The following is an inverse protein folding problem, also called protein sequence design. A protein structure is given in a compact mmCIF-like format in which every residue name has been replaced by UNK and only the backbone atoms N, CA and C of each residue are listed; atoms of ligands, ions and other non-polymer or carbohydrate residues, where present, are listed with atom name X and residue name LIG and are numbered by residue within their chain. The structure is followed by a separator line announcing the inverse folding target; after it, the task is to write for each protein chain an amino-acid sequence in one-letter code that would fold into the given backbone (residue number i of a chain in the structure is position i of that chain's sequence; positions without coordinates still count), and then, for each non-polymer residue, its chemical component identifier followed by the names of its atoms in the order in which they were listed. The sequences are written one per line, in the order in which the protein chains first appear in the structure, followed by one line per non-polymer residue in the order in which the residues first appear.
data_IF_805620794709
#
_entry.id   IF_805620794709
#
_cell.length_a   1.000
_cell.length_b   1.000
_cell.length_c   1.000
_cell.angle_alpha   90.00
_cell.angle_beta   90.00
_cell.angle_gamma   90.00
#
_symmetry.space_group_name_H-M   'P 1'
#
loop_
_entity.id
_entity.type
_entity.pdbx_description
1 polymer ?
#
# COMPACT_ATOMS: atom_id res chain seq x y z
N UNK A 1 -3.21 -13.34 16.69
CA UNK A 1 -3.21 -12.99 16.15
C UNK A 1 -2.26 -12.79 15.83
N UNK A 2 -1.24 -12.69 15.02
CA UNK A 2 -0.75 -12.71 14.91
C UNK A 2 0.08 -12.15 14.53
N UNK A 3 0.14 -11.84 14.36
CA UNK A 3 1.15 -11.93 13.92
C UNK A 3 1.85 -11.33 13.29
N UNK A 4 1.35 -11.04 12.95
CA UNK A 4 2.25 -10.73 12.22
C UNK A 4 2.96 -10.36 11.90
N UNK A 5 2.57 -9.77 12.33
CA UNK A 5 3.21 -9.24 11.23
C UNK A 5 4.02 -8.52 11.51
N UNK A 6 5.62 -9.10 11.18
CA UNK A 6 6.37 -7.92 11.34
C UNK A 6 6.67 -6.75 10.64
N UNK A 7 5.33 -6.83 9.93
CA UNK A 7 5.09 -5.26 9.62
C UNK A 7 4.10 -4.63 9.18
N UNK A 8 3.52 -5.15 10.83
CA UNK A 8 2.50 -4.76 11.32
C UNK A 8 2.64 -3.55 11.78
N UNK A 9 2.50 -2.33 12.30
CA UNK A 9 2.60 -1.60 13.22
C UNK A 9 2.65 -0.71 13.34
N UNK A 10 2.41 -0.97 14.82
CA UNK A 10 2.00 0.38 15.65
C UNK A 10 0.68 0.81 15.89
N UNK A 11 -0.40 -0.29 15.34
CA UNK A 11 -1.84 0.12 15.08
C UNK A 11 -1.65 0.41 13.48
N UNK A 12 -1.01 0.37 12.73
CA UNK A 12 -1.15 1.63 11.43
C UNK A 12 -2.25 0.73 11.17
N UNK A 13 -2.83 -0.49 10.80
CA UNK A 13 -3.54 -0.65 10.59
C UNK A 13 -5.32 -0.19 10.88
N UNK A 14 -5.00 0.03 11.92
CA UNK A 14 -6.11 0.55 12.97
C UNK A 14 -6.20 2.39 12.46
N UNK A 15 -5.52 2.59 11.71
CA UNK A 15 -5.49 4.35 11.09
C UNK A 15 -6.04 4.65 9.88
N UNK A 16 -6.74 5.97 10.25
CA UNK A 16 -7.60 5.99 8.50
C UNK A 16 -6.49 5.77 7.46
N UNK A 17 -7.18 5.67 6.31
CA UNK A 17 -5.96 5.75 5.11
C UNK A 17 -6.63 6.92 4.11
N UNK A 18 -5.30 7.54 3.89
CA UNK A 18 -5.27 8.87 3.40
C UNK A 18 -4.77 8.88 1.75
N UNK A 19 -5.30 9.37 0.85
CA UNK A 19 -5.00 9.02 -0.79
C UNK A 19 -5.10 10.17 -0.90
N UNK A 20 -3.98 11.06 -1.93
CA UNK A 20 -3.92 12.23 -2.53
C UNK A 20 -3.07 12.13 -3.51
N UNK A 21 -3.78 12.79 -4.53
CA UNK A 21 -3.05 12.85 -5.84
C UNK A 21 -3.78 13.68 -6.60
N UNK A 22 -3.01 14.18 -8.08
CA UNK A 22 -3.81 14.96 -9.23
C UNK A 22 -5.03 14.38 -9.47
N UNK A 23 -5.31 13.29 -9.84
CA UNK A 23 -6.69 13.03 -10.55
C UNK A 23 -7.06 11.89 -10.04
N UNK A 24 -8.11 11.53 -10.13
CA UNK A 24 -8.80 10.72 -9.26
C UNK A 24 -10.10 10.34 -10.70
N UNK A 25 -10.11 8.71 -10.71
CA UNK A 25 -11.90 8.24 -11.65
C UNK A 25 -12.22 7.22 -10.40
N UNK A 26 -13.39 6.92 -10.75
CA UNK A 26 -14.20 5.54 -9.91
C UNK A 26 -14.83 5.20 -11.27
N UNK A 27 -14.39 4.06 -11.42
CA UNK A 27 -15.25 2.98 -11.88
C UNK A 27 -16.44 2.30 -11.29
N UNK A 28 -17.54 2.35 -11.26
CA UNK A 28 -18.73 2.31 -10.12
C UNK A 28 -19.29 1.07 -10.11
N UNK A 29 -19.27 0.57 -12.15
CA UNK A 29 -19.51 -1.11 -12.48
C UNK A 29 -18.65 -1.78 -11.70
N UNK A 30 -17.33 -1.65 -12.33
CA UNK A 30 -16.11 -2.20 -11.46
C UNK A 30 -15.43 -2.63 -10.52
N UNK A 31 -16.21 -0.81 -9.56
CA UNK A 31 -15.85 -1.29 -8.36
C UNK A 31 -13.90 -1.12 -8.19
N UNK A 32 -13.86 0.05 -9.01
CA UNK A 32 -12.49 0.36 -9.00
C UNK A 32 -11.83 2.10 -8.96
N UNK A 33 -11.46 2.20 -8.12
CA UNK A 33 -10.62 3.34 -8.18
C UNK A 33 -9.42 3.73 -8.65
N UNK A 34 -9.03 4.51 -9.58
CA UNK A 34 -7.69 5.18 -9.84
C UNK A 34 -7.28 6.31 -9.50
N UNK A 35 -5.89 6.45 -9.02
CA UNK A 35 -5.55 7.67 -8.65
C UNK A 35 -4.02 7.85 -9.54
N UNK A 36 -4.48 8.78 -10.17
CA UNK A 36 -2.72 8.87 -11.36
C UNK A 36 -2.61 10.44 -11.04
N UNK A 37 -1.00 10.49 -11.09
CA UNK A 37 -0.47 11.51 -10.89
C UNK A 37 0.28 12.56 -9.32
N UNK A 38 1.50 12.26 -8.70
CA UNK A 38 1.42 12.47 -7.55
C UNK A 38 0.67 11.65 -6.29
N UNK A 39 0.67 10.55 -6.47
CA UNK A 39 -0.16 9.74 -5.56
C UNK A 39 0.67 9.84 -4.14
N UNK A 40 0.27 9.91 -3.23
CA UNK A 40 0.53 9.97 -1.53
C UNK A 40 -0.13 9.16 -0.62
N UNK A 41 -0.11 7.97 -0.63
CA UNK A 41 -1.19 6.99 0.34
C UNK A 41 -0.41 7.28 2.08
N UNK A 42 -1.10 7.26 2.97
CA UNK A 42 -0.55 7.58 4.10
C UNK A 42 -1.93 7.07 4.95
N UNK A 43 -1.15 5.91 5.88
CA UNK A 43 -1.85 4.91 6.88
C UNK A 43 -1.08 5.24 7.89
N UNK A 44 -1.53 5.75 9.20
CA UNK A 44 0.04 5.83 10.23
C UNK A 44 1.16 6.06 10.01
N UNK A 45 2.03 4.97 10.19
CA UNK A 45 4.03 5.33 9.92
C UNK A 45 3.76 5.04 8.26
N UNK A 46 2.85 4.03 7.79
CA UNK A 46 3.11 4.02 5.96
C UNK A 46 2.95 5.38 5.42
N UNK A 47 3.90 5.24 4.57
CA UNK A 47 4.00 6.35 3.71
C UNK A 47 4.36 5.71 2.33
N UNK A 48 3.57 5.78 1.22
CA UNK A 48 3.80 5.11 -0.33
C UNK A 48 3.55 6.37 -1.22
N UNK A 49 4.48 6.61 -1.99
CA UNK A 49 4.64 7.26 -3.03
C UNK A 49 4.27 6.71 -4.21
N UNK A 50 3.40 6.99 -5.48
CA UNK A 50 3.37 6.89 -6.49
C UNK A 50 3.03 7.38 -8.18
N UNK A 51 3.42 7.45 -8.93
CA UNK A 51 2.44 7.39 -10.17
C UNK A 51 1.42 7.59 -10.16
N UNK A 52 0.89 6.12 -9.95
CA UNK A 52 -0.24 5.75 -10.64
C UNK A 52 -0.65 4.44 -9.02
N UNK A 53 -2.18 4.82 -9.10
CA UNK A 53 -2.51 3.63 -7.72
C UNK A 53 -4.32 2.97 -8.05
N UNK A 54 -4.25 1.54 -8.03
CA UNK A 54 -5.42 1.17 -8.70
C UNK A 54 -6.00 0.53 -7.22
N UNK A 55 -6.79 0.86 -6.83
CA UNK A 55 -7.86 0.39 -5.78
C UNK A 55 -9.23 -1.08 -6.16
N UNK A 56 -9.13 -2.39 -5.81
CA UNK A 56 -10.13 -2.80 -6.64
C UNK A 56 -10.66 -3.62 -5.14
N UNK A 57 -12.12 -3.12 -5.08
CA UNK A 57 -12.81 -3.54 -3.96
C UNK A 57 -14.27 -4.68 -4.88
N UNK A 58 -14.04 -6.24 -4.91
CA UNK A 58 -14.74 -7.09 -5.33
C UNK A 58 -16.30 -7.07 -4.59
N UNK A 59 -16.73 -7.64 -5.25
CA UNK A 59 -18.24 -7.76 -4.66
C UNK A 59 -17.64 -8.42 -3.30
N UNK A 60 -18.83 -8.38 -2.47
CA UNK A 60 -19.23 -8.58 -1.12
C UNK A 60 -19.43 -10.06 -0.77
N UNK A 61 -20.20 -10.90 -1.68
CA UNK A 61 -19.92 -12.10 -1.90
C UNK A 61 -19.20 -12.96 -2.81
N UNK A 62 -18.11 -12.65 -3.29
CA UNK A 62 -17.22 -13.06 -3.79
C UNK A 62 -16.22 -13.92 -3.10
N UNK A 63 -16.37 -13.18 -1.82
CA UNK A 63 -15.24 -13.92 -1.44
C UNK A 63 -13.83 -13.70 -1.17
N UNK A 64 -13.83 -12.49 -1.81
CA UNK A 64 -12.31 -12.00 -1.94
C UNK A 64 -11.81 -10.22 -1.44
N UNK A 65 -10.81 -9.92 -1.08
CA UNK A 65 -11.08 -8.86 -0.64
C UNK A 65 -10.47 -7.56 -1.53
N UNK A 66 -10.05 -6.43 -1.02
CA UNK A 66 -9.82 -5.38 -1.65
C UNK A 66 -8.08 -5.90 -2.38
N UNK A 67 -8.02 -5.18 -3.00
CA UNK A 67 -6.72 -5.24 -3.70
C UNK A 67 -5.89 -3.65 -3.79
N UNK A 68 -4.94 -3.31 -3.99
CA UNK A 68 -4.10 -1.84 -3.90
C UNK A 68 -3.41 -2.30 -4.99
N UNK A 69 -3.00 -1.74 -5.82
CA UNK A 69 -1.91 -1.79 -6.81
C UNK A 69 -1.44 -0.55 -6.72
N UNK A 70 -0.06 -0.33 -6.82
CA UNK A 70 1.04 1.20 -6.99
C UNK A 70 1.94 1.01 -7.59
N UNK A 71 2.00 1.95 -9.09
CA UNK A 71 2.88 1.78 -10.26
C UNK A 71 3.71 3.08 -10.07
N UNK A 72 5.17 2.92 -10.39
CA UNK A 72 6.02 4.02 -10.64
C UNK A 72 7.20 3.85 -10.75
N UNK A 73 7.97 4.80 -11.00
CA UNK A 73 9.69 4.87 -11.34
C UNK A 73 10.41 5.56 -10.62
N UNK A 74 10.54 5.22 -9.29
CA UNK A 74 9.99 4.04 -8.34
C UNK A 74 9.10 4.58 -7.85
N UNK A 75 8.17 3.97 -7.15
CA UNK A 75 7.02 3.51 -6.08
C UNK A 75 8.53 3.50 -5.04
N UNK A 76 7.81 4.61 -3.89
CA UNK A 76 8.62 4.07 -2.54
C UNK A 76 7.68 3.89 -1.32
N UNK A 77 8.11 2.95 -0.69
CA UNK A 77 7.26 2.60 0.82
C UNK A 77 8.13 2.71 1.79
N UNK A 78 7.21 3.63 3.26
CA UNK A 78 8.15 3.80 4.34
C UNK A 78 7.19 3.66 5.76
N UNK A 79 7.96 2.32 6.47
CA UNK A 79 7.00 1.86 7.23
C UNK A 79 7.88 1.85 8.92
N UNK A 80 7.11 2.09 9.50
CA UNK A 80 7.95 1.88 11.16
C UNK A 80 7.47 1.35 11.66
N UNK A 81 8.43 0.08 12.20
CA UNK A 81 8.09 -1.09 12.86
C UNK A 81 8.29 -1.06 14.69
N UNK A 82 7.77 -2.04 15.00
CA UNK A 82 7.17 -1.70 16.50
C UNK A 82 8.50 -1.45 17.18
N UNK A 83 9.66 -1.82 16.81
CA UNK A 83 11.00 -1.46 17.40
C UNK A 83 11.45 -0.42 17.08
N UNK A 84 10.36 0.74 16.61
CA UNK A 84 10.95 2.28 15.64
C UNK A 84 11.74 2.14 14.70
N UNK A 85 12.37 0.67 14.47
CA UNK A 85 12.96 0.84 13.30
C UNK A 85 12.20 1.53 12.14
N UNK A 86 12.58 1.99 11.05
CA UNK A 86 12.39 2.25 9.31
C UNK A 86 12.37 1.37 8.69
N UNK A 87 11.64 0.91 7.94
CA UNK A 87 11.69 0.22 6.40
C UNK A 87 11.27 0.92 5.66
N UNK A 88 12.13 1.11 4.49
CA UNK A 88 12.08 1.68 3.25
C UNK A 88 11.98 0.49 2.56
N UNK A 89 11.02 0.78 1.40
CA UNK A 89 11.26 -0.06 0.54
C UNK A 89 10.86 0.61 -1.26
N UNK A 90 11.72 0.21 -2.12
CA UNK A 90 10.89 0.80 -3.42
C UNK A 90 10.92 -0.28 -4.63
N UNK A 91 10.04 0.25 -5.34
CA UNK A 91 9.89 -1.18 -6.79
C UNK A 91 8.70 -0.33 -7.75
N UNK A 92 8.89 -0.73 -9.22
CA UNK A 92 8.20 -0.37 -9.96
C UNK A 92 6.69 -0.52 -9.73
N UNK A 93 6.57 -1.70 -9.19
CA UNK A 93 5.19 -2.19 -8.70
C UNK A 93 4.88 -2.66 -7.59
N UNK A 94 3.76 -2.25 -6.80
CA UNK A 94 3.58 -2.62 -5.17
C UNK A 94 1.70 -3.14 -5.31
N UNK A 95 2.02 -4.51 -4.94
CA UNK A 95 0.89 -5.00 -4.64
C UNK A 95 0.40 -5.31 -3.22
N UNK A 96 -0.90 -4.93 -2.70
CA UNK A 96 -1.27 -5.07 -1.55
C UNK A 96 -2.46 -5.82 -1.37
N UNK A 97 -2.15 -7.17 -1.02
CA UNK A 97 -3.67 -7.51 -0.76
C UNK A 97 -4.50 -7.57 0.57
N UNK A 98 -5.17 -7.32 0.93
CA UNK A 98 -5.86 -6.62 2.07
C UNK A 98 -5.85 -8.20 2.42
N UNK A 99 -7.15 -8.57 1.52
CA UNK A 99 -7.29 -10.01 2.59
C UNK A 99 -6.01 -10.61 3.43
N UNK A 100 -5.32 -11.32 2.61
CA UNK A 100 -4.00 -11.99 3.10
C UNK A 100 -3.04 -11.01 4.02
N UNK A 101 -2.88 -9.73 3.87
CA UNK A 101 -2.15 -8.95 4.45
C UNK A 101 -0.65 -9.09 3.71
N UNK A 102 -0.55 -9.44 2.20
CA UNK A 102 0.39 -9.82 1.56
C UNK A 102 1.04 -8.75 0.56
N UNK A 103 2.06 -8.32 1.07
CA UNK A 103 2.85 -6.83 0.20
C UNK A 103 3.92 -7.89 -1.07
N UNK A 104 3.35 -7.30 -2.16
CA UNK A 104 4.59 -8.05 -2.99
C UNK A 104 5.59 -6.91 -3.96
N UNK A 105 6.99 -6.62 -4.20
CA UNK A 105 7.22 -5.61 -4.66
C UNK A 105 7.67 -6.21 -5.89
N UNK A 106 7.46 -5.74 -7.08
CA UNK A 106 8.21 -6.15 -8.23
C UNK A 106 8.65 -5.41 -8.92
N UNK A 107 9.91 -5.32 -9.70
CA UNK A 107 10.65 -4.39 -10.65
C UNK A 107 10.96 -3.77 -9.82
N UNK A 108 12.70 -4.06 -9.90
CA UNK A 108 14.12 -3.38 -9.26
C UNK A 108 13.73 -3.44 -7.96
N UNK A 109 13.00 -4.29 -7.66
CA UNK A 109 12.61 -4.23 -5.95
C UNK A 109 13.52 -4.37 -4.84
N UNK A 110 13.93 -3.61 -3.72
CA UNK A 110 14.36 -3.15 -2.77
C UNK A 110 13.65 -2.95 -1.73
N UNK A 111 14.05 -3.55 -0.61
CA UNK A 111 13.44 -3.59 1.08
C UNK A 111 14.71 -3.31 1.65
N UNK A 112 14.52 -2.46 2.86
CA UNK A 112 15.60 -1.89 3.92
C UNK A 112 15.08 -1.84 5.17
N UNK A 113 15.57 -2.31 6.42
CA UNK A 113 15.54 -1.86 7.35
C UNK A 113 16.63 -1.16 8.24
N UNK A 114 16.56 -0.09 8.53
CA UNK A 114 17.73 0.43 9.04
C UNK A 114 17.58 0.23 10.24
N UNK A 115 19.00 0.04 10.38
CA UNK A 115 19.70 -0.07 12.27
C UNK A 115 20.17 1.15 12.52
N UNK A 116 19.55 1.87 13.40
CA UNK A 116 19.62 3.04 14.14
C UNK A 116 21.32 3.35 14.75
#
# INVERSE_FOLDING_TARGET
MTSLSAFALKDDTNKPINIVSDNQSLDMENSVVTFTDNVVITQGSILIKANKVVITRPPENSGKKETVEAFGSPVTFHQQLDDGKPVDGRANKVHYDLGTEFLTLTGNAELKQLDS
#
